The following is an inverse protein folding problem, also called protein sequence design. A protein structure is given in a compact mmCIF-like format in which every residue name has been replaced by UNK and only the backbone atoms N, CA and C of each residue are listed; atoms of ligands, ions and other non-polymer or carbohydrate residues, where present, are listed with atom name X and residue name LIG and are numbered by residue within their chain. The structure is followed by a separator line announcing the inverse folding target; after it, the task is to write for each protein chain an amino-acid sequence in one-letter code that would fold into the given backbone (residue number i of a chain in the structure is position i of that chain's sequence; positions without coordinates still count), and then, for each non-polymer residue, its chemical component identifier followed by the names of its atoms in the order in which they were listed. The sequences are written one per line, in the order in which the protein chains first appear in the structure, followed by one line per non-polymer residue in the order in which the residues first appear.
data_IF_996641362018
#
_entry.id   IF_996641362018
#
_cell.length_a   1.000
_cell.length_b   1.000
_cell.length_c   1.000
_cell.angle_alpha   90.00
_cell.angle_beta   90.00
_cell.angle_gamma   90.00
#
_symmetry.space_group_name_H-M   'P 1'
#
loop_
_entity.id
_entity.type
_entity.pdbx_description
1 polymer ?
#
# COMPACT_ATOMS: atom_id res chain seq x y z
N UNK A 1 38.94 32.18 9.17
CA UNK A 1 38.39 31.15 8.63
C UNK A 1 37.01 30.83 9.85
N UNK A 2 37.22 31.01 10.96
CA UNK A 2 35.63 30.68 12.50
C UNK A 2 34.77 31.03 11.33
N UNK A 3 34.85 32.61 11.23
CA UNK A 3 33.28 33.47 10.86
C UNK A 3 32.99 32.59 9.50
N UNK A 4 33.58 32.26 8.93
CA UNK A 4 33.35 31.11 7.29
C UNK A 4 32.52 29.84 8.10
N UNK A 5 33.28 29.05 8.73
CA UNK A 5 32.78 27.65 9.38
C UNK A 5 31.65 28.38 10.26
N UNK A 6 31.34 29.47 10.76
CA UNK A 6 29.85 29.36 11.37
C UNK A 6 28.66 29.89 11.03
N UNK A 7 29.53 30.53 9.23
CA UNK A 7 28.41 30.77 8.57
C UNK A 7 27.89 29.13 7.69
N UNK A 8 28.81 28.60 7.27
CA UNK A 8 28.20 27.26 6.60
C UNK A 8 27.51 26.37 7.62
N UNK A 9 27.59 26.35 9.14
CA UNK A 9 26.96 25.42 10.03
C UNK A 9 25.64 26.16 10.40
N UNK A 10 25.24 27.70 10.10
CA UNK A 10 23.76 28.18 9.79
C UNK A 10 23.54 27.99 8.89
N UNK A 11 23.78 27.50 8.20
CA UNK A 11 23.19 27.63 6.48
C UNK A 11 23.12 26.18 6.27
N UNK A 12 23.54 25.24 6.82
CA UNK A 12 23.41 23.63 6.99
C UNK A 12 21.93 23.53 8.04
N UNK A 13 21.92 24.24 8.93
CA UNK A 13 20.91 23.88 9.86
C UNK A 13 19.43 24.52 9.38
N UNK A 14 20.19 26.03 8.56
CA UNK A 14 18.51 26.54 7.94
C UNK A 14 17.98 25.25 6.85
N UNK A 15 18.91 24.84 6.11
CA UNK A 15 18.64 24.10 5.19
C UNK A 15 17.56 22.47 5.57
N UNK A 16 18.32 22.09 6.64
CA UNK A 16 17.77 20.88 7.26
C UNK A 16 16.02 21.37 7.84
N UNK A 17 16.01 22.33 8.31
CA UNK A 17 14.82 23.11 8.76
C UNK A 17 13.91 23.59 7.90
N UNK A 18 14.16 23.78 6.58
CA UNK A 18 13.55 24.13 5.37
C UNK A 18 13.52 22.72 4.73
N UNK A 19 13.99 21.90 4.83
CA UNK A 19 13.82 20.20 4.01
C UNK A 19 12.83 19.61 4.80
N UNK A 20 12.33 20.07 6.23
CA UNK A 20 12.00 19.65 7.17
C UNK A 20 10.60 19.96 6.55
N UNK A 21 10.36 21.49 6.68
CA UNK A 21 9.07 22.27 6.37
C UNK A 21 8.19 21.39 5.58
N UNK A 22 9.42 21.62 4.00
CA UNK A 22 8.67 21.16 2.94
C UNK A 22 8.36 19.82 2.96
N UNK A 23 8.69 18.73 3.80
CA UNK A 23 8.05 17.57 3.82
C UNK A 23 7.01 17.53 4.59
N UNK A 24 7.25 18.19 5.94
CA UNK A 24 5.78 18.10 6.69
C UNK A 24 4.57 18.78 5.54
N UNK A 25 4.70 19.83 5.01
CA UNK A 25 3.98 20.79 4.05
C UNK A 25 3.40 19.25 3.09
N UNK A 26 4.05 18.66 2.44
CA UNK A 26 3.39 17.68 1.33
C UNK A 26 2.71 16.13 2.28
N UNK A 27 3.32 16.09 3.16
CA UNK A 27 3.09 15.05 3.88
C UNK A 27 1.28 15.65 4.76
N UNK A 28 1.47 16.94 5.08
CA UNK A 28 0.15 17.06 6.03
C UNK A 28 -0.76 17.02 4.78
N UNK A 29 -0.61 17.71 3.73
CA UNK A 29 -1.41 17.65 2.37
C UNK A 29 -1.74 16.73 2.21
N UNK A 30 -1.17 15.06 1.79
CA UNK A 30 -1.09 14.05 1.27
C UNK A 30 -2.50 13.45 2.49
N UNK A 31 -2.58 13.73 3.43
CA UNK A 31 -3.34 13.19 4.85
C UNK A 31 -4.72 14.12 5.11
N UNK A 32 -4.37 15.04 4.74
CA UNK A 32 -6.13 15.82 4.83
C UNK A 32 -6.82 15.66 3.66
N UNK A 33 -6.04 15.16 2.72
CA UNK A 33 -6.87 14.59 1.21
C UNK A 33 -6.99 16.01 0.24
N UNK A 34 -5.81 17.33 0.58
CA UNK A 34 -6.23 18.03 -0.34
C UNK A 34 -4.90 18.27 -1.31
N UNK A 35 -5.55 17.68 -2.77
CA UNK A 35 -4.76 16.86 -3.19
C UNK A 35 -4.26 18.36 -4.32
N UNK A 36 -4.86 19.35 -4.51
CA UNK A 36 -5.02 20.59 -5.48
C UNK A 36 -3.48 21.08 -4.68
N UNK A 37 -3.05 21.24 -3.58
CA UNK A 37 -2.18 21.75 -2.58
C UNK A 37 -1.05 21.13 -2.75
N UNK A 38 -1.40 19.66 -2.37
CA UNK A 38 -0.30 18.59 -2.54
C UNK A 38 0.58 18.49 -3.85
N UNK A 39 -0.02 18.45 -5.10
CA UNK A 39 0.92 18.19 -6.06
C UNK A 39 1.26 19.54 -6.62
N UNK A 40 0.60 21.05 -6.14
CA UNK A 40 1.46 22.17 -6.38
C UNK A 40 2.65 22.29 -5.09
N UNK A 41 2.68 21.79 -3.92
CA UNK A 41 3.37 21.84 -3.09
C UNK A 41 4.82 20.60 -3.43
N UNK A 42 4.40 19.13 -4.18
CA UNK A 42 5.12 18.12 -4.14
C UNK A 42 6.17 18.31 -5.37
N UNK A 43 5.44 19.54 -6.44
CA UNK A 43 6.28 19.56 -7.74
C UNK A 43 6.78 21.22 -7.89
N UNK A 44 6.99 21.42 -6.62
CA UNK A 44 7.48 23.34 -6.30
C UNK A 44 9.08 22.68 -6.50
N UNK A 45 9.60 23.87 -7.00
CA UNK A 45 11.33 23.79 -7.16
C UNK A 45 11.43 23.33 -6.04
N UNK A 46 11.65 24.22 -5.08
CA UNK A 46 12.22 23.55 -3.57
C UNK A 46 11.69 22.15 -3.29
N UNK A 47 10.26 22.11 -3.33
CA UNK A 47 10.23 20.06 -3.10
C UNK A 47 11.18 19.26 -4.14
N UNK A 48 11.63 19.82 -5.15
CA UNK A 48 12.55 18.66 -6.25
C UNK A 48 13.75 19.26 -5.41
N UNK A 49 14.19 20.06 -5.43
CA UNK A 49 15.75 20.39 -4.92
C UNK A 49 16.13 19.70 -3.43
N UNK A 50 15.05 19.79 -2.67
CA UNK A 50 14.87 19.46 -1.22
C UNK A 50 14.58 17.52 -0.86
N UNK A 51 13.43 17.63 -1.95
CA UNK A 51 12.90 15.69 -1.42
C UNK A 51 13.49 15.03 -2.45
N UNK A 52 13.80 13.65 -2.28
CA UNK A 52 14.97 12.74 -3.68
C UNK A 52 13.55 12.51 -4.22
N UNK A 53 13.71 12.14 -5.44
CA UNK A 53 12.71 12.02 -6.98
C UNK A 53 11.93 10.83 -6.61
N UNK A 54 12.57 9.72 -5.90
CA UNK A 54 11.79 8.91 -5.35
C UNK A 54 10.27 8.63 -4.27
N UNK A 55 10.76 9.53 -3.54
CA UNK A 55 9.96 10.14 -2.20
C UNK A 55 9.17 10.59 -2.98
N UNK A 56 9.30 11.90 -3.85
CA UNK A 56 8.21 12.64 -4.45
C UNK A 56 7.47 11.90 -5.03
N UNK A 57 7.68 11.12 -5.94
CA UNK A 57 6.94 10.44 -6.74
C UNK A 57 5.98 8.57 -6.24
N UNK A 58 7.18 8.32 -5.10
CA UNK A 58 6.33 7.52 -4.04
C UNK A 58 4.73 8.32 -3.64
N UNK A 59 4.92 9.21 -3.19
CA UNK A 59 3.95 10.16 -2.54
C UNK A 59 2.89 10.75 -3.42
N UNK A 60 3.40 11.05 -4.75
CA UNK A 60 2.49 11.26 -6.12
C UNK A 60 1.62 9.59 -6.37
N UNK A 61 2.27 8.30 -6.12
CA UNK A 61 1.40 7.42 -6.20
C UNK A 61 0.41 6.74 -5.21
N UNK A 62 0.41 7.14 -4.26
CA UNK A 62 -0.12 7.15 -3.15
C UNK A 62 -0.88 8.29 -2.76
N UNK A 63 -1.34 9.60 -3.50
CA UNK A 63 -2.32 10.25 -3.81
C UNK A 63 -3.09 9.63 -5.07
N UNK A 64 -2.64 9.22 -6.02
CA UNK A 64 -3.31 8.75 -7.03
C UNK A 64 -3.95 7.30 -6.75
N UNK A 65 -3.65 6.59 -5.85
CA UNK A 65 -4.18 5.62 -5.11
C UNK A 65 -5.49 5.86 -4.54
N UNK A 66 -5.28 6.63 -3.48
CA UNK A 66 -6.24 7.46 -2.72
C UNK A 66 -7.50 8.18 -3.15
N UNK A 67 -7.02 8.80 -4.21
CA UNK A 67 -7.71 9.27 -5.30
C UNK A 67 -8.70 8.37 -6.38
N UNK A 68 -8.34 7.03 -6.47
CA UNK A 68 -9.01 5.75 -6.99
C UNK A 68 -8.33 6.05 -8.68
N UNK A 69 -7.61 6.97 -8.85
CA UNK A 69 -7.41 7.28 -10.22
C UNK A 69 -6.61 6.00 -11.20
N UNK A 70 -7.28 5.34 -11.33
CA UNK A 70 -6.25 3.98 -12.16
C UNK A 70 -5.53 4.41 -13.18
N UNK A 71 -5.72 5.30 -13.90
CA UNK A 71 -4.95 5.31 -14.85
C UNK A 71 -3.43 6.23 -14.48
N UNK A 72 -3.25 7.03 -13.87
CA UNK A 72 -2.39 7.55 -13.08
C UNK A 72 -1.66 6.53 -12.08
N UNK A 73 -2.50 5.89 -11.35
CA UNK A 73 -1.81 4.88 -10.72
C UNK A 73 -0.80 4.55 -11.50
N UNK A 74 -1.34 3.70 -12.54
CA UNK A 74 -0.64 2.72 -13.47
C UNK A 74 0.62 3.32 -13.99
N UNK A 75 0.49 4.92 -14.76
CA UNK A 75 1.64 5.66 -15.21
C UNK A 75 2.59 5.34 -14.02
N UNK A 76 2.87 5.65 -12.69
CA UNK A 76 3.33 6.27 -11.39
C UNK A 76 3.98 5.03 -11.10
N UNK A 77 3.12 4.15 -10.87
CA UNK A 77 3.48 2.80 -10.63
C UNK A 77 4.31 2.24 -11.91
N UNK A 78 4.35 2.22 -12.66
CA UNK A 78 5.34 1.81 -14.17
C UNK A 78 6.94 3.05 -14.06
N UNK A 79 6.15 4.48 -13.52
CA UNK A 79 7.20 5.35 -13.65
C UNK A 79 8.61 5.05 -12.68
N UNK A 80 7.69 4.90 -11.55
CA UNK A 80 8.76 4.37 -10.29
C UNK A 80 9.59 3.02 -10.52
N UNK A 81 8.83 2.16 -11.02
CA UNK A 81 9.78 0.95 -11.35
C UNK A 81 11.30 1.27 -12.28
N UNK A 82 10.71 2.11 -13.22
CA UNK A 82 12.00 2.86 -13.81
C UNK A 82 13.04 3.49 -13.19
N UNK A 83 13.10 3.81 -12.38
CA UNK A 83 13.58 4.72 -11.00
C UNK A 83 14.64 3.38 -10.96
N UNK A 84 14.88 2.12 -11.22
CA UNK A 84 15.70 1.69 -10.59
C UNK A 84 15.53 1.28 -9.05
N UNK A 85 14.24 1.36 -8.11
CA UNK A 85 13.97 0.94 -6.91
C UNK A 85 15.31 0.27 -6.09
N UNK A 86 16.01 0.18 -4.85
CA UNK A 86 16.79 -0.60 -4.30
C UNK A 86 15.53 -1.49 -3.82
N UNK A 87 15.84 -2.15 -3.17
CA UNK A 87 15.49 -3.39 -2.37
C UNK A 87 14.11 -2.89 -1.83
N UNK A 88 14.24 -1.90 -0.58
CA UNK A 88 13.18 -1.13 0.29
C UNK A 88 12.38 -0.66 -0.54
N UNK A 89 12.81 0.21 -1.58
CA UNK A 89 11.92 1.01 -2.32
C UNK A 89 10.56 0.21 -3.10
N UNK A 90 11.79 -0.90 -3.95
CA UNK A 90 11.01 -1.84 -5.02
C UNK A 90 9.65 -2.58 -3.74
N UNK A 91 9.73 -3.10 -2.85
CA UNK A 91 9.29 -4.01 -1.99
C UNK A 91 7.35 -3.22 -1.53
N UNK A 92 7.92 -1.46 -1.48
CA UNK A 92 6.89 -0.76 -1.02
C UNK A 92 5.91 -0.82 -2.42
N UNK A 93 6.71 -0.33 -3.58
CA UNK A 93 5.80 -0.07 -4.72
C UNK A 93 5.36 -1.33 -4.77
N UNK A 94 5.86 -2.80 -5.46
CA UNK A 94 4.95 -3.78 -5.29
C UNK A 94 3.70 -4.20 -3.96
N UNK A 95 4.08 -3.86 -3.16
CA UNK A 95 2.77 -4.24 -1.97
C UNK A 95 1.61 -2.67 -2.55
N UNK A 96 2.08 -1.83 -2.46
CA UNK A 96 1.05 -0.94 -2.78
C UNK A 96 0.23 -0.74 -4.24
N UNK A 97 1.05 -1.64 -5.44
CA UNK A 97 0.58 -1.88 -6.35
C UNK A 97 -0.58 -3.05 -6.85
N UNK A 98 -0.33 -3.98 -5.99
CA UNK A 98 -0.48 -4.71 -5.58
C UNK A 98 -2.14 -5.06 -4.83
N UNK A 99 -2.08 -4.19 -3.87
CA UNK A 99 -3.43 -4.10 -3.29
C UNK A 99 -4.04 -2.97 -3.50
N UNK A 100 -3.66 -1.97 -4.48
CA UNK A 100 -4.43 -1.23 -5.63
C UNK A 100 -5.08 -2.08 -6.87
N UNK A 101 -4.07 -2.90 -7.46
CA UNK A 101 -4.79 -3.86 -8.32
C UNK A 101 -5.82 -5.02 -7.59
N UNK A 102 -5.42 -5.07 -6.50
CA UNK A 102 -6.59 -6.15 -6.35
C UNK A 102 -7.58 -5.26 -5.81
N UNK A 103 -8.29 -4.72 -5.19
CA UNK A 103 -9.43 -3.66 -4.91
C UNK A 103 -9.47 -3.57 -6.04
N UNK A 104 -9.47 -2.73 -6.94
CA UNK A 104 -10.00 -2.91 -8.66
C UNK A 104 -9.30 -4.16 -9.53
N UNK A 105 -9.98 -5.13 -9.04
CA UNK A 105 -10.08 -6.69 -9.49
C UNK A 105 -9.29 -6.73 -10.94
N UNK A 106 -8.16 -5.82 -11.16
CA UNK A 106 -6.98 -6.21 -12.56
C UNK A 106 -6.62 -7.53 -12.01
N UNK A 107 -6.76 -8.50 -12.42
CA UNK A 107 -5.97 -10.41 -12.08
C UNK A 107 -4.79 -9.90 -13.10
N UNK A 108 -4.70 -9.70 -14.88
CA UNK A 108 -3.52 -9.77 -15.15
C UNK A 108 -2.45 -8.80 -14.36
N UNK A 109 -2.87 -7.20 -13.78
CA UNK A 109 -1.52 -6.67 -13.07
C UNK A 109 -1.14 -7.35 -12.04
N UNK A 110 -2.43 -7.91 -10.74
CA UNK A 110 -1.72 -8.63 -10.09
C UNK A 110 -1.07 -10.03 -9.82
N UNK A 111 -1.31 -10.47 -10.92
CA UNK A 111 -0.60 -12.07 -11.45
C UNK A 111 0.96 -11.39 -11.83
N UNK A 112 1.41 -10.14 -12.95
CA UNK A 112 2.83 -9.28 -13.04
C UNK A 112 3.35 -9.31 -12.02
N UNK A 113 2.73 -8.53 -10.91
CA UNK A 113 3.22 -7.60 -9.39
C UNK A 113 3.31 -9.51 -8.61
N UNK A 114 2.56 -10.13 -8.21
CA UNK A 114 2.92 -11.80 -7.95
C UNK A 114 4.49 -12.28 -8.45
N UNK A 115 4.42 -12.44 -9.81
CA UNK A 115 5.85 -12.90 -10.41
C UNK A 115 7.04 -12.36 -10.09
N UNK A 116 6.54 -10.91 -9.51
CA UNK A 116 7.77 -9.77 -9.39
C UNK A 116 7.95 -10.10 -7.91
N UNK A 117 7.01 -10.06 -7.16
CA UNK A 117 7.25 -10.62 -5.65
C UNK A 117 7.97 -11.53 -5.38
N UNK A 118 8.12 -12.91 -6.44
CA UNK A 118 8.33 -14.13 -6.08
C UNK A 118 9.77 -13.61 -6.15
N UNK A 119 10.29 -13.37 -6.66
CA UNK A 119 11.68 -13.18 -7.08
C UNK A 119 12.37 -12.35 -5.89
N UNK A 120 11.65 -11.83 -5.37
CA UNK A 120 12.52 -10.33 -4.69
C UNK A 120 11.62 -10.69 -2.75
N UNK A 121 10.88 -11.59 -2.58
CA UNK A 121 10.17 -11.31 -1.60
C UNK A 121 10.43 -13.05 -1.07
N UNK A 122 11.14 -13.59 0.51
CA UNK A 122 11.16 -14.54 0.96
C UNK A 122 9.81 -15.22 0.86
N UNK A 123 10.05 -16.48 0.55
CA UNK A 123 9.03 -18.08 0.87
C UNK A 123 7.50 -17.58 1.62
N UNK A 124 7.80 -17.21 2.79
CA UNK A 124 7.06 -16.85 3.91
C UNK A 124 5.90 -15.79 3.52
N UNK A 125 6.70 -14.54 3.27
CA UNK A 125 6.05 -13.10 2.54
C UNK A 125 5.25 -13.25 1.20
N UNK A 126 5.95 -13.95 0.43
CA UNK A 126 5.31 -13.90 -0.93
C UNK A 126 4.12 -14.85 -0.28
N UNK A 127 4.02 -15.97 0.20
CA UNK A 127 3.07 -16.72 0.00
C UNK A 127 1.63 -16.36 0.78
N UNK A 128 2.11 -14.96 1.32
CA UNK A 128 0.31 -14.29 1.96
C UNK A 128 -0.05 -13.63 0.82
N UNK A 129 0.65 -12.94 -0.60
CA UNK A 129 0.24 -12.30 -1.65
C UNK A 129 -0.09 -13.57 -2.46
N UNK A 130 0.18 -14.26 -2.69
CA UNK A 130 -0.35 -15.97 -3.25
C UNK A 130 -1.84 -16.11 -2.91
N UNK A 131 -1.57 -16.64 -1.61
CA UNK A 131 -2.54 -16.97 -1.01
C UNK A 131 -4.03 -15.73 -0.88
N UNK A 132 -3.53 -14.44 -0.94
CA UNK A 132 -4.36 -13.69 -1.52
C UNK A 132 -4.95 -13.44 -2.62
N UNK A 133 -4.14 -13.56 -3.68
CA UNK A 133 -4.59 -13.41 -5.17
C UNK A 133 -5.20 -15.51 -4.98
N UNK A 134 -4.91 -16.04 -5.18
CA UNK A 134 -5.96 -17.04 -5.30
C UNK A 134 -7.00 -17.28 -5.00
N UNK A 135 -7.22 -16.70 -3.73
CA UNK A 135 -8.72 -16.64 -2.89
C UNK A 135 -9.62 -15.51 -3.99
N UNK A 136 -8.90 -14.24 -4.07
CA UNK A 136 -9.89 -13.36 -4.54
C UNK A 136 -9.92 -13.45 -6.00
N UNK A 137 -8.82 -13.90 -7.19
CA UNK A 137 -9.09 -13.58 -8.25
C UNK A 137 -9.35 -14.80 -8.56
N UNK A 138 -8.87 -16.15 -8.30
CA UNK A 138 -9.12 -17.51 -8.89
C UNK A 138 -10.13 -18.31 -8.33
N UNK A 139 -10.97 -17.84 -6.96
CA UNK A 139 -12.05 -18.31 -5.98
C UNK A 139 -11.43 -19.93 -5.92
N UNK A 140 -9.92 -19.70 -5.44
CA UNK A 140 -9.60 -21.19 -4.55
C UNK A 140 -10.43 -21.37 -3.52
N UNK A 141 -10.54 -22.78 -2.88
CA UNK A 141 -11.11 -23.01 -1.42
C UNK A 141 -10.05 -23.94 -0.34
N UNK A 142 -9.04 -24.20 -1.42
CA UNK A 142 -8.16 -25.20 -0.49
C UNK A 142 -7.55 -24.58 0.61
N UNK A 143 -7.36 -23.41 1.06
CA UNK A 143 -6.95 -22.44 1.87
C UNK A 143 -7.79 -22.64 3.16
N UNK A 144 -8.86 -23.16 2.77
CA UNK A 144 -9.90 -23.01 4.21
C UNK A 144 -9.55 -23.68 5.75
N UNK A 145 -9.11 -25.00 5.54
CA UNK A 145 -8.60 -25.50 7.04
C UNK A 145 -7.79 -24.90 7.37
N UNK A 146 -6.68 -24.67 6.60
CA UNK A 146 -5.58 -23.76 6.88
C UNK A 146 -5.68 -22.49 7.44
N UNK A 147 -6.13 -21.55 7.26
CA UNK A 147 -6.86 -20.57 7.53
C UNK A 147 -7.85 -20.54 9.00
N UNK A 148 -8.76 -21.41 8.81
CA UNK A 148 -9.75 -21.81 10.07
C UNK A 148 -8.71 -21.86 11.46
N UNK A 149 -7.41 -23.11 11.48
CA UNK A 149 -6.11 -23.26 11.89
C UNK A 149 -5.45 -21.70 12.70
N UNK A 150 -5.54 -20.84 11.49
CA UNK A 150 -4.32 -19.90 11.94
C UNK A 150 -5.11 -19.12 13.04
N UNK A 151 -6.73 -18.54 11.94
CA UNK A 151 -7.39 -17.54 12.90
C UNK A 151 -7.55 -18.12 14.68
N UNK A 152 -7.34 -18.99 14.89
CA UNK A 152 -7.87 -19.47 16.28
C UNK A 152 -6.53 -18.66 17.34
N UNK A 153 -4.75 -18.69 16.64
CA UNK A 153 -3.81 -18.14 16.83
C UNK A 153 -3.50 -16.33 16.94
N UNK A 154 -4.64 -15.45 16.59
CA UNK A 154 -4.61 -14.33 15.67
C UNK A 154 -6.18 -13.40 16.56
N UNK A 155 -5.10 -12.29 16.71
CA UNK A 155 -6.17 -11.38 16.92
C UNK A 155 -6.47 -9.81 16.03
N UNK A 156 -7.60 -9.02 16.34
CA UNK A 156 -7.29 -8.19 15.50
C UNK A 156 -7.08 -7.62 14.35
N UNK A 157 -6.71 -7.02 13.62
CA UNK A 157 -6.64 -6.93 12.00
C UNK A 157 -5.93 -7.74 11.43
N UNK A 158 -5.38 -8.99 12.41
CA UNK A 158 -4.51 -10.14 11.51
C UNK A 158 -5.76 -11.25 11.28
N UNK A 159 -6.16 -11.17 12.62
CA UNK A 159 -7.76 -12.31 12.74
C UNK A 159 -8.45 -11.57 11.33
N UNK A 160 -8.85 -10.54 11.29
CA UNK A 160 -9.67 -9.54 10.57
C UNK A 160 -9.68 -10.40 9.39
N UNK A 161 -8.24 -9.95 9.19
CA UNK A 161 -8.21 -10.82 7.28
C UNK A 161 -8.04 -11.79 7.17
N UNK A 162 -7.51 -12.79 8.07
CA UNK A 162 -8.05 -14.27 7.82
C UNK A 162 -9.31 -14.62 7.51
N UNK A 163 -10.25 -13.47 8.43
CA UNK A 163 -11.76 -14.16 8.15
C UNK A 163 -12.14 -13.46 7.15
N UNK A 164 -11.55 -12.41 6.35
CA UNK A 164 -12.23 -12.44 4.93
C UNK A 164 -11.73 -12.90 3.92
N UNK A 165 -10.47 -13.68 3.78
CA UNK A 165 -10.14 -14.50 3.47
C UNK A 165 -10.77 -15.77 3.44
N UNK A 166 -11.08 -16.29 4.89
CA UNK A 166 -12.47 -17.87 5.00
C UNK A 166 -14.11 -16.85 4.01
N UNK A 167 -14.47 -15.50 4.20
CA UNK A 167 -15.59 -15.32 3.68
C UNK A 167 -15.55 -15.18 2.24
N UNK A 168 -14.59 -14.60 1.57
CA UNK A 168 -14.14 -14.88 -0.07
C UNK A 168 -14.10 -16.65 -0.69
N UNK A 169 -13.99 -17.17 0.70
CA UNK A 169 -13.64 -18.54 0.00
C UNK A 169 -15.03 -19.59 0.04
N UNK A 170 -15.49 -18.86 0.71
CA UNK A 170 -16.93 -19.76 1.14
C UNK A 170 -17.88 -19.08 -0.05
N UNK A 171 -17.79 -17.85 0.14
CA UNK A 171 -18.52 -16.82 -1.22
C UNK A 171 -18.19 -18.35 -2.78
N UNK A 172 -17.10 -18.68 -3.21
CA UNK A 172 -16.75 -19.31 -3.96
C UNK A 172 -17.57 -20.64 -4.04
N UNK A 173 -17.49 -21.40 -3.02
CA UNK A 173 -18.60 -22.36 -2.41
C UNK A 173 -19.85 -22.03 -2.40
N UNK A 174 -20.54 -21.03 -2.53
CA UNK A 174 -22.24 -20.06 -2.48
C UNK A 174 -22.26 -20.65 -1.40
N UNK A 175 -21.66 -20.90 -0.26
CA UNK A 175 -22.24 -21.12 1.23
C UNK A 175 -22.35 -19.47 1.79
N UNK A 176 -23.45 -18.60 1.52
CA UNK A 176 -24.50 -17.45 2.04
C UNK A 176 -23.95 -17.08 3.43
N UNK A 177 -24.38 -18.55 3.82
CA UNK A 177 -24.33 -17.85 5.43
C UNK A 177 -22.73 -17.96 6.27
N UNK A 178 -21.89 -18.96 5.76
CA UNK A 178 -20.62 -18.68 6.40
C UNK A 178 -19.93 -17.48 5.96
N UNK A 179 -20.54 -17.04 4.43
CA UNK A 179 -19.91 -16.01 4.32
C UNK A 179 -20.12 -14.70 4.59
N UNK A 180 -21.26 -14.90 5.17
CA UNK A 180 -21.91 -13.53 5.96
C UNK A 180 -21.24 -13.24 7.15
N UNK A 181 -21.29 -14.51 7.98
CA UNK A 181 -20.51 -14.82 9.15
C UNK A 181 -19.30 -14.06 9.58
N UNK A 182 -18.56 -14.87 8.18
CA UNK A 182 -16.82 -14.67 9.05
C UNK A 182 -16.65 -12.62 8.22
N UNK A 183 -17.08 -12.83 7.11
CA UNK A 183 -17.60 -11.07 6.47
C UNK A 183 -17.67 -10.15 7.55
N UNK A 184 -18.90 -10.69 8.78
CA UNK A 184 -19.17 -9.30 9.69
C UNK A 184 -18.23 -9.86 11.25
N UNK A 185 -17.84 -10.65 11.26
CA UNK A 185 -16.35 -11.32 12.26
C UNK A 185 -14.91 -10.29 11.46
N UNK A 186 -14.96 -10.01 10.80
CA UNK A 186 -13.76 -9.51 9.99
C UNK A 186 -14.03 -8.05 9.69
N UNK A 187 -14.98 -7.86 9.74
CA UNK A 187 -15.31 -6.12 9.84
C UNK A 187 -15.26 -5.75 11.20
N UNK A 188 -15.60 -6.53 12.40
CA UNK A 188 -15.50 -6.19 13.63
C UNK A 188 -14.31 -6.21 13.67
N UNK A 189 -13.36 -7.03 13.59
CA UNK A 189 -12.01 -7.12 14.63
C UNK A 189 -10.93 -6.44 13.57
N UNK A 190 -11.62 -5.78 12.36
CA UNK A 190 -10.94 -4.11 11.34
C UNK A 190 -11.23 -3.04 12.04
N UNK A 191 -12.60 -3.12 13.06
CA UNK A 191 -13.12 -1.33 13.42
C UNK A 191 -13.59 -1.12 12.12
N UNK A 192 -13.54 -1.47 10.88
CA UNK A 192 -14.19 -0.51 9.79
C UNK A 192 -15.32 -0.83 9.23
N UNK A 193 -16.16 0.22 9.04
CA UNK A 193 -17.64 -0.09 7.90
C UNK A 193 -17.64 -0.73 7.22
N UNK A 194 -18.81 -1.31 6.72
CA UNK A 194 -18.77 -2.12 5.76
C UNK A 194 -18.55 -1.32 4.26
N UNK A 195 -18.94 -0.01 4.12
CA UNK A 195 -18.56 0.89 2.92
C UNK A 195 -17.18 1.10 3.05
N UNK A 196 -16.17 0.69 3.78
CA UNK A 196 -15.03 1.25 3.77
C UNK A 196 -14.10 -0.15 3.86
N UNK A 197 -14.74 -1.08 3.83
CA UNK A 197 -13.89 -2.56 4.65
C UNK A 197 -13.06 -2.69 2.96
N UNK A 198 -13.41 -3.28 2.29
CA UNK A 198 -12.99 -3.82 0.93
C UNK A 198 -11.62 -2.90 0.48
N UNK A 199 -11.95 -1.56 0.43
CA UNK A 199 -10.56 -0.80 -0.20
C UNK A 199 -9.66 -0.65 1.40
N UNK A 200 -9.87 -0.83 2.50
CA UNK A 200 -8.90 -0.69 3.33
C UNK A 200 -8.47 -1.88 3.83
N UNK A 201 -8.86 -3.37 3.47
CA UNK A 201 -8.17 -4.65 3.30
C UNK A 201 -7.07 -4.58 2.70
N UNK A 202 -5.98 -5.17 3.37
CA UNK A 202 -4.20 -5.08 3.10
C UNK A 202 -4.04 -6.74 3.61
N UNK A 203 -2.89 -6.94 2.75
CA UNK A 203 -2.36 -8.18 3.34
C UNK A 203 -1.71 -8.43 4.41
N UNK A 204 -1.80 -9.52 5.46
CA UNK A 204 -1.14 -9.38 6.24
C UNK A 204 -0.69 -10.81 7.20
#
# INVERSE_FOLDING_TARGET
MVWVLVVIVLLIIWLAVLKKRIFTKVYHYLNVEDYDNFFKCVDSRLARMMIPIYMREYYKLNAYIKMDDYQNVTKQFNYLMKLNPNSYQLNSILISGFNYYCYQNDKKKCRKILDKMKEVFDEQRYFKYQRHFDILMNNVTNYIDEIESEIKKHRGKKRGYLEYLLAKSYQSKNNKSKYNEYLNQSMKDYQISKEQFEKNITVM
#
